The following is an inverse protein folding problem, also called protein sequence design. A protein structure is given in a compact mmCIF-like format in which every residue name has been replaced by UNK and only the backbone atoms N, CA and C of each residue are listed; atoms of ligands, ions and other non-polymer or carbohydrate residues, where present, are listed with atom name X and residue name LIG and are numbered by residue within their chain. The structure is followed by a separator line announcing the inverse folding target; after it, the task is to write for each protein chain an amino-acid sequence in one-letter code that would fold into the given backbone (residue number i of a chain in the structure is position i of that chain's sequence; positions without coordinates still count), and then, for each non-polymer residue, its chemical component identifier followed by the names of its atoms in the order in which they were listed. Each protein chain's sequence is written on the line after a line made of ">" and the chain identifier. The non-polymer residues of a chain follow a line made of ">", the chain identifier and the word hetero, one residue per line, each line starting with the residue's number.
data_IF_537380401296
#
_entry.id   IF_537380401296
#
_cell.length_a   1.000
_cell.length_b   1.000
_cell.length_c   1.000
_cell.angle_alpha   90.00
_cell.angle_beta   90.00
_cell.angle_gamma   90.00
#
_symmetry.space_group_name_H-M   'P 1'
#
loop_
_entity.id
_entity.type
_entity.pdbx_description
1 polymer ?
#
# COMPACT_ATOMS: atom_id res chain seq x y z
N UNK A 1 26.33 49.25 -75.42
CA UNK A 1 25.86 49.14 -74.08
C UNK A 1 24.62 50.15 -74.21
N UNK A 2 24.00 50.21 -72.81
CA UNK A 2 22.70 50.51 -72.34
C UNK A 2 21.31 50.23 -72.82
N UNK A 3 21.39 48.95 -71.82
CA UNK A 3 19.46 48.70 -71.53
C UNK A 3 19.55 50.23 -70.75
N UNK A 4 18.87 50.73 -71.16
CA UNK A 4 18.05 52.13 -70.29
C UNK A 4 17.14 51.47 -69.15
N UNK A 5 17.62 51.26 -68.20
CA UNK A 5 16.86 51.04 -66.70
C UNK A 5 15.27 51.82 -67.04
N UNK A 6 14.39 51.69 -67.26
CA UNK A 6 12.84 51.99 -67.25
C UNK A 6 12.53 52.09 -65.76
N UNK A 7 12.85 53.29 -65.32
CA UNK A 7 12.58 53.53 -63.31
C UNK A 7 10.94 53.45 -63.51
N UNK A 8 10.03 52.97 -63.81
CA UNK A 8 8.48 52.98 -63.54
C UNK A 8 8.92 53.49 -61.99
N UNK A 9 7.97 54.49 -61.44
CA UNK A 9 7.78 55.07 -59.82
C UNK A 9 6.56 54.19 -59.05
N UNK A 10 7.08 54.17 -58.17
CA UNK A 10 6.12 53.56 -57.49
C UNK A 10 4.64 54.13 -57.10
N UNK A 11 3.74 53.43 -57.73
CA UNK A 11 2.28 54.17 -57.22
C UNK A 11 2.36 54.39 -55.82
N UNK A 12 1.47 55.23 -54.71
CA UNK A 12 1.07 55.23 -53.54
C UNK A 12 0.18 53.89 -53.39
N UNK A 13 -0.82 53.84 -54.42
CA UNK A 13 -1.63 52.84 -54.24
C UNK A 13 -1.09 50.87 -54.35
N UNK A 14 0.25 51.32 -55.03
CA UNK A 14 0.60 49.57 -54.84
C UNK A 14 1.77 49.86 -53.47
N UNK A 15 1.91 50.57 -53.05
CA UNK A 15 2.79 50.44 -51.66
C UNK A 15 2.18 50.54 -50.86
N UNK A 16 0.80 51.04 -50.54
CA UNK A 16 -0.52 50.83 -50.01
C UNK A 16 -0.95 48.96 -49.95
N UNK A 17 -1.69 48.55 -50.82
CA UNK A 17 -1.72 47.07 -51.39
C UNK A 17 -0.49 46.10 -50.80
N UNK A 18 0.65 46.34 -51.53
CA UNK A 18 2.28 45.50 -51.07
C UNK A 18 2.19 45.67 -49.23
N UNK A 19 1.93 46.62 -48.97
CA UNK A 19 1.91 47.00 -47.04
C UNK A 19 1.06 46.22 -46.43
N UNK A 20 -0.23 46.65 -47.39
CA UNK A 20 -1.40 45.80 -46.40
C UNK A 20 -1.34 44.21 -46.56
N UNK A 21 -0.90 43.84 -47.42
CA UNK A 21 -0.81 42.40 -47.70
C UNK A 21 0.45 41.55 -47.17
N UNK A 22 1.47 42.81 -46.81
CA UNK A 22 2.48 41.94 -46.12
C UNK A 22 1.69 41.97 -44.62
N UNK A 23 1.41 43.04 -43.94
CA UNK A 23 0.53 43.20 -42.42
C UNK A 23 -0.13 41.73 -42.43
N UNK A 24 -0.90 41.84 -43.59
CA UNK A 24 -2.10 40.62 -43.22
C UNK A 24 -1.25 39.21 -43.25
N UNK A 25 0.06 39.13 -43.86
CA UNK A 25 0.88 37.83 -43.33
C UNK A 25 1.31 37.81 -42.62
N UNK A 26 2.10 38.66 -41.89
CA UNK A 26 2.93 39.02 -40.63
C UNK A 26 1.85 38.53 -39.41
N UNK A 27 0.44 39.34 -39.45
CA UNK A 27 -0.17 39.19 -38.55
C UNK A 27 -0.81 37.54 -38.53
N UNK A 28 -1.28 37.11 -39.74
CA UNK A 28 -1.17 35.64 -39.81
C UNK A 28 -0.40 34.49 -39.50
N UNK A 29 0.98 34.89 -39.76
CA UNK A 29 2.14 34.04 -39.27
C UNK A 29 2.48 34.21 -37.61
N UNK A 30 2.12 35.63 -37.23
CA UNK A 30 2.12 35.64 -35.55
C UNK A 30 1.00 34.75 -34.86
N UNK A 31 0.34 35.08 -35.29
CA UNK A 31 -1.30 34.49 -34.37
C UNK A 31 -0.93 33.07 -34.79
N UNK A 32 -0.79 32.42 -36.11
CA UNK A 32 -0.49 31.09 -35.88
C UNK A 32 0.86 30.23 -35.04
N UNK A 33 1.73 31.10 -35.03
CA UNK A 33 2.83 30.54 -34.34
C UNK A 33 2.54 30.88 -32.53
N UNK A 34 2.03 31.59 -32.22
CA UNK A 34 1.44 31.89 -30.84
C UNK A 34 0.54 31.07 -30.64
N UNK A 35 -0.47 30.32 -31.37
CA UNK A 35 -1.76 29.35 -31.31
C UNK A 35 -0.46 28.03 -31.12
N UNK A 36 0.60 28.05 -31.69
CA UNK A 36 1.29 26.57 -31.76
C UNK A 36 1.49 26.72 -30.44
N UNK A 37 2.70 27.87 -30.24
CA UNK A 37 3.51 27.81 -28.68
C UNK A 37 2.42 27.51 -27.43
N UNK A 38 1.42 27.83 -27.51
CA UNK A 38 0.39 27.76 -26.40
C UNK A 38 -0.30 26.53 -26.06
N UNK A 39 -0.52 25.73 -27.52
CA UNK A 39 -0.89 24.42 -27.56
C UNK A 39 0.14 23.50 -26.97
N UNK A 40 1.09 23.59 -27.73
CA UNK A 40 2.72 22.60 -26.90
C UNK A 40 2.59 22.46 -25.48
N UNK A 41 2.89 24.07 -25.13
CA UNK A 41 3.38 24.09 -23.73
C UNK A 41 2.05 23.53 -22.74
N UNK A 42 0.75 24.19 -22.99
CA UNK A 42 -0.34 23.27 -22.36
C UNK A 42 -0.31 21.72 -22.32
N UNK A 43 -0.14 21.17 -24.12
CA UNK A 43 -0.10 19.93 -24.04
C UNK A 43 1.17 19.39 -23.16
N UNK A 44 2.62 19.82 -23.25
CA UNK A 44 3.57 19.74 -22.72
C UNK A 44 3.16 19.10 -21.02
N UNK A 45 2.19 20.54 -20.31
CA UNK A 45 2.35 20.39 -18.82
C UNK A 45 1.31 19.91 -18.56
N UNK A 46 0.18 19.01 -19.43
CA UNK A 46 -0.97 18.25 -18.92
C UNK A 46 -0.29 16.53 -19.12
N UNK A 47 0.80 16.55 -19.67
CA UNK A 47 1.40 14.73 -20.25
C UNK A 47 1.77 14.73 -18.81
N UNK A 48 3.04 16.18 -18.74
CA UNK A 48 4.08 16.18 -17.58
C UNK A 48 3.37 15.62 -16.02
N UNK A 49 1.64 16.08 -15.73
CA UNK A 49 1.16 16.05 -14.73
C UNK A 49 0.04 14.70 -14.47
N UNK A 50 -0.19 14.15 -15.95
CA UNK A 50 -0.20 12.73 -15.82
C UNK A 50 0.61 11.94 -15.56
N UNK A 51 1.80 11.93 -16.39
CA UNK A 51 2.64 11.17 -15.85
C UNK A 51 3.11 11.18 -14.76
N UNK A 52 3.30 12.01 -13.94
CA UNK A 52 3.54 12.26 -12.10
C UNK A 52 2.19 12.02 -11.74
N UNK A 53 0.97 12.37 -11.89
CA UNK A 53 -0.29 11.41 -10.97
C UNK A 53 -0.29 10.22 -11.39
N UNK A 54 0.24 9.57 -12.11
CA UNK A 54 0.62 8.17 -12.78
C UNK A 54 0.83 7.40 -11.63
N UNK A 55 2.54 8.00 -11.89
CA UNK A 55 3.48 7.22 -11.12
C UNK A 55 3.35 7.81 -9.15
N UNK A 56 2.47 8.84 -9.33
CA UNK A 56 2.14 8.77 -7.44
C UNK A 56 1.29 7.83 -7.02
N UNK A 57 0.14 7.57 -8.37
CA UNK A 57 -0.74 6.78 -7.93
C UNK A 57 -0.33 5.37 -7.79
N UNK A 58 0.43 4.88 -8.64
CA UNK A 58 0.97 3.80 -8.49
C UNK A 58 1.86 3.21 -7.21
N UNK A 59 2.52 4.59 -6.66
CA UNK A 59 3.81 4.17 -5.72
C UNK A 59 2.49 3.97 -4.20
N UNK A 60 1.48 4.74 -4.56
CA UNK A 60 0.54 5.05 -3.26
C UNK A 60 -0.23 3.42 -3.07
N UNK A 61 -0.50 3.26 -4.50
CA UNK A 61 -1.27 1.79 -4.47
C UNK A 61 -0.07 0.82 -3.72
N UNK A 62 0.74 0.49 -4.31
CA UNK A 62 2.22 -0.33 -3.37
C UNK A 62 2.61 -0.31 -2.63
N UNK A 63 2.57 1.12 -2.14
CA UNK A 63 2.69 0.84 -0.54
C UNK A 63 1.14 0.23 0.53
N UNK A 64 -0.20 0.47 0.17
CA UNK A 64 -1.30 0.39 0.48
C UNK A 64 -1.50 -1.34 0.84
N UNK A 65 -0.93 -1.90 -0.34
CA UNK A 65 -1.49 -3.01 -1.19
C UNK A 65 -0.73 -4.32 0.48
N UNK A 66 0.31 -3.98 0.98
CA UNK A 66 1.14 -4.90 1.90
C UNK A 66 0.21 -4.61 3.07
N UNK A 67 -0.28 -3.86 3.39
CA UNK A 67 -0.54 -3.16 4.76
C UNK A 67 -1.50 -4.14 5.33
N UNK A 68 -1.21 -4.83 6.90
CA UNK A 68 -1.79 -5.37 8.11
C UNK A 68 -2.96 -4.85 8.51
N UNK A 69 -2.60 -3.88 9.01
CA UNK A 69 -3.95 -2.66 9.31
C UNK A 69 -4.23 -1.55 8.59
N UNK A 70 -5.10 -0.91 8.19
CA UNK A 70 -5.64 0.44 7.86
C UNK A 70 -6.75 0.91 8.47
N UNK A 71 -6.22 2.01 8.71
CA UNK A 71 -7.38 3.10 9.24
C UNK A 71 -7.40 4.77 8.47
N UNK A 72 -8.97 4.56 7.97
CA UNK A 72 -8.90 6.04 7.34
C UNK A 72 -9.61 6.67 8.67
N UNK A 73 -9.13 8.56 8.31
CA UNK A 73 -9.67 9.53 8.91
C UNK A 73 -9.52 10.89 7.99
N UNK A 74 -10.35 11.75 8.39
CA UNK A 74 -10.00 13.51 7.75
C UNK A 74 -8.63 13.78 7.79
N UNK A 75 -8.06 13.70 8.17
CA UNK A 75 -6.49 14.28 8.67
C UNK A 75 -5.30 13.62 9.15
N UNK A 76 -4.09 13.23 8.94
CA UNK A 76 -3.14 12.66 9.47
C UNK A 76 -3.10 13.47 11.64
N UNK A 77 -3.41 14.50 11.48
CA UNK A 77 -3.50 14.67 13.08
C UNK A 77 -4.64 14.13 13.86
N UNK A 78 -6.21 13.71 12.94
CA UNK A 78 -6.66 13.50 13.58
C UNK A 78 -6.79 11.80 13.68
N UNK A 79 -5.91 11.49 12.88
CA UNK A 79 -5.68 9.74 13.18
C UNK A 79 -4.55 9.64 14.22
N UNK A 80 -3.25 10.40 14.44
CA UNK A 80 -2.49 10.79 15.60
C UNK A 80 -3.12 10.50 16.84
N UNK A 81 -4.24 11.32 16.83
CA UNK A 81 -4.89 11.53 18.41
C UNK A 81 -5.53 10.03 18.41
N UNK A 82 -6.01 9.70 17.74
CA UNK A 82 -7.10 7.91 17.95
C UNK A 82 -6.05 7.05 17.95
N UNK A 83 -4.74 7.01 17.45
CA UNK A 83 -4.34 5.88 17.51
C UNK A 83 -3.25 6.34 18.67
N UNK A 84 -2.53 7.43 19.49
CA UNK A 84 -2.06 7.37 20.18
C UNK A 84 -3.14 7.38 21.57
N UNK A 85 -4.39 7.28 22.02
CA UNK A 85 -5.40 6.83 22.52
C UNK A 85 -5.62 5.31 22.52
N UNK A 86 -4.83 4.64 21.40
CA UNK A 86 -5.41 3.54 21.57
C UNK A 86 -3.70 2.60 22.29
N UNK A 87 -3.53 2.35 23.31
CA UNK A 87 -2.66 1.33 24.40
C UNK A 87 -2.05 0.31 23.12
N UNK A 88 -1.07 0.78 22.39
CA UNK A 88 -0.35 -0.61 21.52
C UNK A 88 0.70 0.40 21.23
N UNK A 89 1.74 -0.80 21.54
CA UNK A 89 3.24 -1.43 21.69
C UNK A 89 3.63 -0.69 20.86
N UNK A 90 5.21 -0.75 20.62
CA UNK A 90 6.49 -0.35 18.86
C UNK A 90 5.87 -0.73 18.24
N UNK A 91 5.05 -0.21 17.46
CA UNK A 91 4.29 -0.51 15.96
C UNK A 91 4.72 0.74 15.00
N UNK A 92 5.32 -0.20 14.25
CA UNK A 92 5.78 0.71 12.72
C UNK A 92 4.92 1.19 11.96
N UNK A 93 4.31 3.08 12.21
CA UNK A 93 3.51 3.05 11.72
C UNK A 93 3.65 3.72 10.51
N UNK A 94 2.75 4.10 9.27
CA UNK A 94 2.89 4.74 8.02
C UNK A 94 1.67 5.67 8.25
N UNK A 95 1.69 6.81 7.44
CA UNK A 95 0.83 8.09 7.47
C UNK A 95 0.54 8.22 5.72
N UNK A 96 -0.07 8.24 5.00
CA UNK A 96 -0.74 8.66 3.62
C UNK A 96 -1.48 9.87 4.12
N UNK A 97 -1.16 10.85 3.53
CA UNK A 97 -2.03 11.94 3.61
C UNK A 97 -1.89 13.31 2.85
N UNK A 98 -2.88 13.79 2.26
CA UNK A 98 -2.81 14.94 1.87
C UNK A 98 -2.34 16.52 2.71
N UNK A 99 -1.69 17.30 2.77
CA UNK A 99 -1.61 18.39 3.29
C UNK A 99 -0.56 19.60 1.89
N UNK A 100 -1.28 20.72 2.39
CA UNK A 100 -0.95 22.23 1.22
C UNK A 100 -0.97 22.14 -0.36
N UNK A 101 -2.24 21.19 -0.50
CA UNK A 101 -2.13 20.97 -2.31
C UNK A 101 -0.56 19.66 -2.87
N UNK A 102 0.05 18.95 -1.56
CA UNK A 102 0.65 18.38 -1.88
C UNK A 102 0.51 16.50 -0.79
N UNK A 103 0.97 15.78 -2.02
CA UNK A 103 0.80 14.32 -1.27
C UNK A 103 2.02 13.68 -0.67
N UNK A 104 1.89 13.38 0.71
CA UNK A 104 2.73 12.76 1.51
C UNK A 104 2.78 11.15 1.99
N UNK A 105 4.02 10.78 2.10
CA UNK A 105 4.30 9.35 3.06
C UNK A 105 4.81 9.69 4.02
N UNK A 106 4.89 9.62 5.04
CA UNK A 106 5.08 9.32 6.63
C UNK A 106 5.87 8.22 6.76
N UNK A 107 7.28 8.02 7.34
CA UNK A 107 7.35 6.97 8.11
C UNK A 107 7.94 6.32 9.24
N UNK A 108 7.50 5.40 10.07
CA UNK A 108 8.18 5.54 11.52
C UNK A 108 8.73 6.15 12.10
N UNK A 109 10.24 6.49 11.49
CA UNK A 109 11.06 7.33 11.90
C UNK A 109 10.69 8.87 11.70
N UNK A 110 9.27 9.14 11.47
CA UNK A 110 9.03 10.57 11.54
C UNK A 110 8.99 11.29 9.67
N UNK A 111 10.04 10.64 9.25
CA UNK A 111 10.22 11.37 7.80
C UNK A 111 9.06 11.39 7.35
N UNK A 112 8.80 12.53 6.68
CA UNK A 112 8.34 12.88 5.29
C UNK A 112 8.32 13.05 4.34
N UNK A 113 7.94 11.95 3.55
CA UNK A 113 8.32 12.00 2.41
C UNK A 113 7.42 12.22 0.79
N UNK A 114 7.71 13.43 -0.11
CA UNK A 114 6.76 13.83 -0.53
C UNK A 114 6.57 12.58 -1.89
N UNK A 115 5.58 12.31 -1.96
CA UNK A 115 5.31 11.29 -3.42
C UNK A 115 5.13 11.95 -4.45
N UNK A 116 3.62 13.78 -4.18
CA UNK A 116 3.62 14.42 -4.95
C UNK A 116 3.65 15.59 -4.08
N UNK A 117 4.48 16.69 -4.90
CA UNK A 117 4.87 18.35 -4.27
C UNK A 117 3.87 19.24 -5.12
N UNK A 118 2.64 19.81 -4.34
CA UNK A 118 1.94 20.84 -4.73
C UNK A 118 2.78 22.07 -5.13
N UNK A 119 2.46 23.22 -5.53
CA UNK A 119 2.83 24.32 -5.83
C UNK A 119 4.22 24.39 -7.11
N UNK A 120 4.23 23.30 -7.13
CA UNK A 120 5.08 22.95 -9.01
C UNK A 120 4.36 23.33 -9.65
N UNK A 121 4.62 24.29 -10.43
CA UNK A 121 3.93 24.82 -11.53
C UNK A 121 2.41 25.15 -11.24
N UNK A 122 2.08 25.97 -9.89
CA UNK A 122 0.75 26.05 -9.48
C UNK A 122 -0.28 24.75 -9.81
N UNK A 123 0.39 24.03 -9.48
CA UNK A 123 -0.58 22.75 -9.21
C UNK A 123 -0.62 21.88 -7.83
N UNK A 124 -2.16 22.13 -7.09
CA UNK A 124 -2.19 21.64 -6.38
C UNK A 124 -3.07 20.46 -6.26
N UNK A 125 -2.73 19.11 -5.35
CA UNK A 125 -2.99 18.35 -5.36
C UNK A 125 -4.01 18.09 -4.09
N UNK A 126 -5.25 17.25 -4.38
CA UNK A 126 -6.27 16.20 -3.45
C UNK A 126 -6.38 14.77 -3.58
N UNK A 127 -6.32 14.40 -2.49
CA UNK A 127 -6.31 12.67 -2.21
C UNK A 127 -7.22 12.02 -1.42
N UNK A 128 -7.98 11.36 -1.93
CA UNK A 128 -9.32 10.87 -1.21
C UNK A 128 -9.15 9.48 -0.80
N UNK A 129 -9.68 8.89 0.28
CA UNK A 129 -9.41 7.40 0.65
C UNK A 129 -10.99 6.87 1.17
N UNK A 130 -11.15 6.12 0.23
CA UNK A 130 -13.18 5.48 0.93
C UNK A 130 -12.50 3.85 0.75
N UNK A 131 -13.30 3.09 1.74
CA UNK A 131 -13.24 1.53 1.21
C UNK A 131 -14.11 1.54 0.31
N UNK A 132 -14.22 0.66 -0.53
CA UNK A 132 -14.85 -0.35 -1.67
C UNK A 132 -15.90 -1.20 -1.18
N UNK A 133 -16.84 -1.18 -1.12
CA UNK A 133 -17.83 -2.33 -0.81
C UNK A 133 -18.24 -2.90 -2.39
N UNK A 134 -17.57 -4.73 -2.25
CA UNK A 134 -17.60 -5.46 -3.73
C UNK A 134 -18.94 -6.14 -3.59
N UNK A 135 -19.49 -6.24 -4.52
CA UNK A 135 -20.83 -6.95 -4.54
C UNK A 135 -21.03 -8.64 -4.42
N UNK A 136 -19.61 -8.98 -3.85
CA UNK A 136 -18.95 -10.29 -3.09
C UNK A 136 -19.07 -10.17 -1.91
N UNK A 137 -19.27 -9.56 -0.98
CA UNK A 137 -19.17 -9.56 0.24
C UNK A 137 -20.58 -9.40 0.71
N UNK A 138 -21.14 -10.05 1.37
CA UNK A 138 -21.92 -10.62 2.32
C UNK A 138 -22.38 -8.61 3.08
N UNK A 139 -24.05 -8.76 3.82
CA UNK A 139 -24.16 -7.97 4.89
C UNK A 139 -23.21 -7.98 6.06
N UNK A 140 -22.13 -7.13 5.78
CA UNK A 140 -21.76 -7.18 7.47
C UNK A 140 -20.05 -7.74 7.27
N UNK A 141 -20.36 -7.66 6.10
CA UNK A 141 -18.32 -8.21 5.91
C UNK A 141 -17.09 -7.27 5.73
N UNK A 142 -16.17 -7.14 6.06
CA UNK A 142 -15.10 -6.18 6.46
C UNK A 142 -14.34 -5.70 4.95
N UNK A 143 -14.66 -4.50 4.56
CA UNK A 143 -14.20 -4.34 2.98
C UNK A 143 -12.72 -4.83 3.15
N UNK A 144 -12.13 -5.26 2.07
CA UNK A 144 -10.83 -5.62 1.81
C UNK A 144 -10.06 -4.32 0.67
N UNK A 145 -10.82 -3.75 -0.27
CA UNK A 145 -11.04 -2.80 -1.13
C UNK A 145 -10.60 -1.44 -0.47
N UNK A 146 -9.50 -0.58 -1.03
CA UNK A 146 -9.67 0.94 -0.39
C UNK A 146 -9.52 1.20 -1.98
N UNK A 147 -10.30 2.13 -2.19
CA UNK A 147 -10.28 3.56 -3.14
C UNK A 147 -9.55 4.72 -2.94
N UNK A 148 -8.87 4.63 -3.82
CA UNK A 148 -7.93 5.92 -3.81
C UNK A 148 -7.95 7.13 -5.25
N UNK A 149 -8.89 8.14 -4.72
CA UNK A 149 -8.70 9.01 -5.89
C UNK A 149 -7.98 10.21 -5.36
N UNK A 150 -7.23 10.74 -6.40
CA UNK A 150 -5.93 11.61 -6.96
C UNK A 150 -6.61 12.72 -7.59
N UNK A 151 -6.72 14.17 -7.08
CA UNK A 151 -6.86 15.06 -8.18
C UNK A 151 -6.23 16.39 -8.01
N UNK A 152 -5.92 16.47 -9.47
CA UNK A 152 -5.44 17.89 -9.50
C UNK A 152 -6.98 19.37 -9.24
N UNK A 153 -6.08 20.35 -8.61
CA UNK A 153 -6.89 21.17 -8.43
C UNK A 153 -6.50 22.47 -9.30
N UNK A 154 -5.38 22.47 -10.10
CA UNK A 154 -5.51 23.38 -11.11
C UNK A 154 -6.10 23.80 -12.12
N UNK A 155 -6.72 25.06 -11.97
CA UNK A 155 -7.50 25.45 -13.01
C UNK A 155 -7.87 25.02 -14.35
N UNK A 156 -6.52 24.76 -15.50
CA UNK A 156 -6.53 24.85 -16.56
C UNK A 156 -6.34 23.46 -16.70
N UNK A 157 -5.72 22.54 -15.75
CA UNK A 157 -5.45 21.16 -16.32
C UNK A 157 -6.20 20.32 -14.76
N UNK A 158 -7.50 20.19 -14.94
CA UNK A 158 -8.55 19.33 -14.72
C UNK A 158 -7.63 17.54 -14.90
N UNK A 159 -7.78 16.94 -13.80
CA UNK A 159 -7.29 15.57 -13.66
C UNK A 159 -7.32 14.83 -12.52
N UNK A 160 -7.89 13.88 -12.72
CA UNK A 160 -8.10 12.86 -11.53
C UNK A 160 -8.16 11.32 -11.64
N UNK A 161 -7.41 10.78 -10.97
CA UNK A 161 -6.95 9.18 -11.32
C UNK A 161 -7.78 8.50 -10.06
N UNK A 162 -8.30 7.55 -10.21
CA UNK A 162 -8.91 6.61 -9.28
C UNK A 162 -8.62 5.53 -8.93
N UNK A 163 -7.98 4.63 -8.21
CA UNK A 163 -7.73 3.33 -8.34
C UNK A 163 -8.51 2.06 -6.77
N UNK A 164 -8.91 1.07 -7.11
CA UNK A 164 -9.60 0.04 -5.85
C UNK A 164 -8.29 -0.81 -5.96
N UNK A 165 -7.57 -0.52 -4.71
CA UNK A 165 -6.53 -2.00 -4.34
C UNK A 165 -7.21 -2.82 -2.89
N UNK A 166 -6.63 -4.00 -3.64
CA UNK A 166 -7.29 -5.06 -2.72
C UNK A 166 -5.62 -5.04 -1.44
N UNK A 167 -6.32 -5.12 -0.48
CA UNK A 167 -5.12 -4.79 0.55
C UNK A 167 -4.82 -6.11 1.08
N UNK A 168 -3.58 -6.93 0.86
CA UNK A 168 -3.96 -8.42 0.68
C UNK A 168 -3.78 -8.95 2.02
N UNK A 169 -3.19 -8.05 3.44
CA UNK A 169 -2.66 -8.88 4.61
C UNK A 169 -3.56 -8.66 5.53
N UNK A 170 -4.88 -7.56 5.13
CA UNK A 170 -5.69 -6.95 5.87
C UNK A 170 -6.00 -8.15 7.47
N UNK A 171 -6.44 -7.58 8.65
CA UNK A 171 -6.29 -8.18 9.61
C UNK A 171 -7.74 -8.51 9.60
N UNK A 172 -8.89 -9.24 9.80
CA UNK A 172 -10.02 -9.96 9.89
C UNK A 172 -11.40 -8.57 10.17
N UNK A 173 -10.79 -7.59 11.02
CA UNK A 173 -10.98 -6.38 11.24
C UNK A 173 -11.42 -5.67 9.88
N UNK A 174 -10.71 -5.95 9.26
CA UNK A 174 -11.20 -5.01 7.55
C UNK A 174 -10.43 -3.74 7.91
N UNK A 175 -10.43 -3.39 6.42
CA UNK A 175 -10.64 -1.00 6.96
C UNK A 175 -11.53 -0.64 7.84
N UNK A 176 -10.58 -0.08 8.73
CA UNK A 176 -11.56 0.52 9.96
C UNK A 176 -11.15 2.16 9.67
N UNK A 177 -12.31 3.15 10.73
CA UNK A 177 -12.31 4.59 10.34
C UNK A 177 -12.99 4.85 9.55
N UNK A 178 -12.95 6.27 9.12
CA UNK A 178 -14.06 7.37 8.46
C UNK A 178 -14.51 6.59 7.17
N UNK A 179 -15.70 6.53 6.14
CA UNK A 179 -16.15 6.12 5.05
C UNK A 179 -15.50 6.58 3.90
N UNK A 180 -14.87 7.75 4.65
CA UNK A 180 -14.10 8.55 3.23
C UNK A 180 -13.19 9.70 4.71
N UNK A 181 -11.85 9.47 4.17
CA UNK A 181 -11.27 10.65 4.61
C UNK A 181 -9.57 11.03 3.87
N UNK A 182 -9.43 12.25 4.03
CA UNK A 182 -8.33 12.86 3.39
C UNK A 182 -6.81 12.34 3.81
N UNK A 183 -6.66 11.08 4.86
CA UNK A 183 -5.49 10.60 5.39
C UNK A 183 -5.89 9.20 5.52
N UNK A 184 -4.71 8.17 5.53
CA UNK A 184 -4.94 6.81 6.21
C UNK A 184 -3.53 6.62 7.17
N UNK A 185 -3.96 5.35 8.07
CA UNK A 185 -2.97 5.17 8.98
C UNK A 185 -2.75 3.52 8.59
N UNK A 186 -1.67 3.22 8.29
CA UNK A 186 -1.35 1.77 8.35
C UNK A 186 0.00 1.16 8.81
N UNK A 187 0.02 -0.18 9.02
CA UNK A 187 0.96 -1.17 9.42
C UNK A 187 1.46 -2.05 8.49
N UNK A 188 3.31 -2.17 8.30
CA UNK A 188 3.59 -3.45 7.43
C UNK A 188 4.15 -4.72 8.28
N UNK A 189 4.14 -4.51 9.36
CA UNK A 189 4.57 -5.54 10.01
C UNK A 189 3.56 -6.30 11.06
N UNK A 190 3.90 -7.13 11.62
CA UNK A 190 2.88 -7.64 12.53
C UNK A 190 3.26 -7.12 14.17
N UNK A 191 2.08 -7.30 14.75
CA UNK A 191 2.71 -6.88 16.41
C UNK A 191 3.37 -8.55 16.85
N UNK A 192 3.69 -8.34 17.92
CA UNK A 192 4.89 -9.38 18.67
C UNK A 192 3.24 -10.34 19.47
N UNK A 193 2.32 -9.57 19.86
CA UNK A 193 0.73 -10.43 20.16
C UNK A 193 0.33 -10.92 19.15
N UNK A 194 0.37 -10.26 17.55
CA UNK A 194 -0.35 -11.20 16.54
C UNK A 194 0.80 -12.33 16.19
N UNK A 195 2.27 -12.14 16.79
CA UNK A 195 3.01 -13.48 16.38
C UNK A 195 2.96 -14.60 17.39
N UNK A 196 2.78 -14.47 18.69
CA UNK A 196 2.26 -15.07 19.91
C UNK A 196 0.35 -15.61 19.66
N UNK A 197 -0.27 -15.18 18.90
CA UNK A 197 -1.39 -15.88 18.49
C UNK A 197 -0.78 -16.67 17.56
N UNK A 198 -0.38 -16.41 16.26
CA UNK A 198 -0.16 -16.84 15.07
C UNK A 198 0.73 -18.44 15.62
N UNK A 199 1.62 -17.81 16.83
CA UNK A 199 2.27 -19.32 17.46
C UNK A 199 1.10 -19.95 17.86
N UNK A 200 -0.20 -19.66 18.51
CA UNK A 200 -1.35 -20.53 19.26
C UNK A 200 -1.91 -20.92 17.97
N UNK A 201 -2.14 -20.21 17.04
CA UNK A 201 -3.21 -20.44 16.16
C UNK A 201 -2.51 -22.30 15.01
N UNK A 202 -1.34 -21.93 15.47
CA UNK A 202 -0.26 -23.08 14.88
C UNK A 202 -1.16 -24.90 15.77
N UNK A 203 -1.18 -25.62 15.17
CA UNK A 203 -2.12 -26.91 16.03
C UNK A 203 -0.80 -27.35 16.91
N UNK A 204 -1.87 -27.33 17.99
CA UNK A 204 -1.25 -27.58 19.77
C UNK A 204 -0.08 -27.93 19.73
N UNK A 205 1.09 -27.91 19.25
CA UNK A 205 2.57 -28.48 19.60
C UNK A 205 3.21 -28.96 20.64
N UNK A 206 2.78 -29.30 21.95
CA UNK A 206 3.76 -28.88 23.31
C UNK A 206 5.14 -28.91 23.18
N UNK A 207 5.69 -30.23 21.83
CA UNK A 207 6.77 -29.68 22.07
C UNK A 207 7.61 -28.93 21.27
N UNK A 208 7.04 -28.18 20.36
CA UNK A 208 7.39 -26.81 20.46
C UNK A 208 7.53 -26.08 21.06
N UNK A 209 6.38 -25.94 21.84
CA UNK A 209 6.04 -24.34 22.66
C UNK A 209 6.40 -24.45 24.42
N UNK A 210 6.38 -25.61 24.91
CA UNK A 210 7.05 -25.50 26.56
C UNK A 210 8.31 -27.32 26.44
N UNK A 211 8.65 -28.25 25.17
CA UNK A 211 9.50 -28.97 25.91
C UNK A 211 10.81 -28.36 25.21
N UNK A 212 11.00 -28.23 24.30
CA UNK A 212 12.49 -28.11 23.56
C UNK A 212 12.28 -26.43 22.43
N UNK A 213 13.68 -25.79 22.50
CA UNK A 213 13.62 -24.68 22.17
C UNK A 213 13.28 -24.83 20.62
N UNK A 214 13.20 -23.75 19.63
CA UNK A 214 12.45 -23.08 18.14
C UNK A 214 13.59 -24.19 17.51
N UNK A 215 14.99 -24.00 17.64
CA UNK A 215 15.92 -24.04 16.79
C UNK A 215 16.40 -25.06 17.44
N UNK A 216 16.38 -25.83 18.28
CA UNK A 216 16.82 -27.17 18.65
C UNK A 216 16.78 -28.31 18.08
N UNK A 217 17.76 -28.83 17.55
CA UNK A 217 18.60 -29.94 16.51
C UNK A 217 17.53 -30.92 17.09
N UNK A 218 16.60 -31.51 18.02
CA UNK A 218 15.47 -32.47 18.40
C UNK A 218 14.26 -32.30 17.98
N UNK A 219 14.16 -31.06 17.97
CA UNK A 219 13.03 -31.24 17.31
C UNK A 219 12.78 -30.71 15.49
N UNK A 220 13.56 -30.47 15.15
CA UNK A 220 14.32 -30.99 13.48
C UNK A 220 14.20 -32.13 13.68
N UNK A 221 14.60 -33.24 14.14
CA UNK A 221 15.17 -34.72 13.99
C UNK A 221 13.59 -35.41 13.86
N UNK A 222 12.35 -34.56 15.22
CA UNK A 222 11.23 -35.14 15.65
C UNK A 222 10.22 -34.60 14.31
N UNK A 223 10.27 -33.80 13.58
CA UNK A 223 10.04 -32.91 12.41
C UNK A 223 10.19 -33.88 11.40
N UNK A 224 11.30 -34.56 11.43
CA UNK A 224 11.77 -35.02 9.66
C UNK A 224 11.56 -36.79 9.87
N UNK A 225 11.49 -37.04 11.22
CA UNK A 225 10.80 -38.20 11.46
C UNK A 225 9.57 -38.45 11.14
N UNK A 226 8.44 -37.34 11.89
CA UNK A 226 7.30 -37.29 11.56
C UNK A 226 7.14 -36.99 9.92
N UNK A 227 7.38 -36.52 9.64
CA UNK A 227 7.30 -36.65 7.88
C UNK A 227 7.55 -37.50 6.98
N UNK A 228 8.63 -37.84 7.07
CA UNK A 228 9.63 -38.95 6.40
C UNK A 228 8.83 -40.59 6.69
N UNK A 229 8.77 -40.95 7.56
CA UNK A 229 8.61 -42.25 8.41
C UNK A 229 6.78 -42.04 8.72
N UNK A 230 6.15 -41.24 9.91
CA UNK A 230 4.98 -41.37 10.23
C UNK A 230 4.02 -40.86 8.79
N UNK A 231 3.88 -39.92 8.00
CA UNK A 231 2.72 -38.92 7.59
C UNK A 231 2.82 -40.40 6.25
N UNK A 232 3.84 -41.29 5.98
CA UNK A 232 3.79 -42.09 4.50
C UNK A 232 2.59 -43.28 4.70
N UNK A 233 2.84 -43.82 6.12
CA UNK A 233 2.16 -44.67 6.38
C UNK A 233 0.34 -44.32 6.93
N UNK A 234 -0.91 -45.09 6.80
CA UNK A 234 -1.87 -44.52 7.45
C UNK A 234 -2.28 -44.90 8.53
N UNK A 235 -1.05 -45.95 9.18
CA UNK A 235 -0.82 -45.95 11.18
C UNK A 235 -0.40 -44.55 11.55
N UNK A 236 1.20 -44.19 10.98
CA UNK A 236 1.83 -43.21 11.32
C UNK A 236 0.92 -42.00 11.45
N UNK A 237 0.20 -41.58 10.60
CA UNK A 237 -1.19 -40.44 10.32
C UNK A 237 -2.01 -40.60 11.31
N UNK A 238 -2.28 -41.98 11.79
CA UNK A 238 -3.31 -41.98 13.02
C UNK A 238 -2.65 -41.62 14.29
N UNK A 239 -0.97 -41.80 14.41
CA UNK A 239 -0.15 -41.35 15.51
C UNK A 239 0.07 -39.92 15.69
N UNK A 240 -0.01 -39.67 14.27
CA UNK A 240 0.23 -37.65 13.71
C UNK A 240 -1.16 -37.17 14.68
N UNK A 241 -2.44 -37.77 14.43
CA UNK A 241 -3.65 -37.28 14.71
C UNK A 241 -4.03 -37.23 16.53
N UNK A 242 -3.48 -38.40 16.77
CA UNK A 242 -3.31 -38.51 18.09
C UNK A 242 -2.74 -37.53 19.02
N UNK A 243 -1.91 -37.34 18.67
CA UNK A 243 -0.76 -37.10 19.41
C UNK A 243 -0.94 -35.08 19.56
N UNK A 244 -1.58 -34.41 18.39
CA UNK A 244 -1.92 -33.48 17.58
C UNK A 244 -3.23 -33.12 19.12
N UNK A 245 -4.11 -34.20 19.23
CA UNK A 245 -5.39 -34.13 19.53
C UNK A 245 -4.94 -34.41 21.16
N UNK A 246 -3.94 -34.71 21.55
CA UNK A 246 -3.93 -34.79 23.29
C UNK A 246 -2.53 -33.51 23.28
N UNK A 247 -1.83 -33.25 22.22
CA UNK A 247 -1.45 -31.76 23.02
C UNK A 247 -2.05 -30.59 22.93
N UNK A 248 -3.32 -30.84 22.47
CA UNK A 248 -4.35 -29.29 22.20
C UNK A 248 -5.22 -30.12 24.01
N UNK A 249 -5.23 -31.00 24.28
CA UNK A 249 -5.74 -31.19 25.85
C UNK A 249 -5.05 -31.09 26.15
N UNK A 250 -4.04 -30.90 26.75
CA UNK A 250 -2.34 -30.77 27.30
C UNK A 250 -2.07 -29.73 27.44
N UNK A 251 -2.61 -28.67 26.24
CA UNK A 251 -2.36 -26.73 26.40
C UNK A 251 -3.43 -26.42 27.36
N UNK A 252 -4.67 -26.99 26.80
CA UNK A 252 -5.53 -26.85 27.62
C UNK A 252 -5.65 -27.02 29.37
N UNK A 253 -5.15 -27.75 29.46
CA UNK A 253 -4.78 -28.36 31.10
C UNK A 253 -3.55 -27.18 31.69
N UNK A 254 -2.94 -26.83 30.95
CA UNK A 254 -1.52 -25.65 31.47
C UNK A 254 -2.12 -24.62 31.03
N UNK A 255 -2.92 -24.05 30.72
CA UNK A 255 -3.81 -22.82 30.43
C UNK A 255 -4.25 -22.69 31.70
N UNK A 256 -5.38 -23.84 32.35
CA UNK A 256 -6.11 -23.31 33.71
C UNK A 256 -5.33 -23.92 35.15
N UNK A 257 -4.25 -24.76 34.76
CA UNK A 257 -3.73 -26.07 36.19
C UNK A 257 -2.04 -25.26 36.02
N UNK A 258 -1.18 -23.87 35.84
CA UNK A 258 0.21 -24.29 35.87
C UNK A 258 1.02 -24.98 36.62
N UNK A 259 0.70 -25.10 37.61
CA UNK A 259 1.40 -26.46 38.57
C UNK A 259 1.24 -27.70 37.73
N UNK A 260 1.00 -27.94 36.95
CA UNK A 260 0.80 -29.25 35.60
C UNK A 260 2.03 -29.16 35.12
N UNK A 261 2.92 -27.94 34.50
CA UNK A 261 3.62 -27.84 33.44
C UNK A 261 4.72 -29.02 33.45
N UNK A 262 5.67 -28.63 34.70
CA UNK A 262 6.55 -29.60 35.25
C UNK A 262 6.19 -30.98 34.79
N UNK A 263 5.19 -31.86 35.40
CA UNK A 263 4.98 -33.56 35.05
C UNK A 263 4.27 -33.61 33.86
N UNK A 264 3.60 -32.45 32.93
CA UNK A 264 3.53 -32.92 31.65
C UNK A 264 4.34 -32.34 30.30
N UNK A 265 5.16 -31.94 30.87
CA UNK A 265 5.93 -31.18 30.02
C UNK A 265 7.32 -32.41 30.02
N UNK A 266 7.72 -33.06 31.34
CA UNK A 266 8.77 -34.12 31.61
C UNK A 266 7.69 -35.21 30.74
N UNK A 267 6.68 -35.68 30.60
CA UNK A 267 6.01 -36.85 29.99
C UNK A 267 5.97 -36.63 28.60
N UNK A 268 5.78 -35.49 27.80
CA UNK A 268 6.03 -35.28 26.60
C UNK A 268 7.67 -35.46 26.37
N UNK A 269 8.56 -34.78 26.92
CA UNK A 269 9.94 -35.28 26.66
C UNK A 269 9.96 -36.92 27.00
N UNK A 270 9.55 -37.17 27.81
CA UNK A 270 10.33 -38.55 27.40
C UNK A 270 9.85 -39.53 26.53
N UNK A 271 8.47 -38.92 26.09
CA UNK A 271 8.34 -39.86 24.73
C UNK A 271 8.88 -39.46 23.66
N UNK A 272 8.99 -37.99 23.46
CA UNK A 272 9.87 -37.45 22.26
C UNK A 272 11.52 -37.90 22.49
N UNK A 273 12.03 -38.23 23.74
CA UNK A 273 13.21 -38.76 23.37
C UNK A 273 13.11 -40.37 23.38
N UNK A 274 12.04 -40.79 23.35
CA UNK A 274 11.95 -42.34 23.07
C UNK A 274 11.97 -42.67 21.68
N UNK A 275 11.89 -41.64 20.83
CA UNK A 275 11.01 -41.48 19.51
C UNK A 275 12.65 -41.27 18.63
N UNK A 276 13.21 -39.83 19.60
CA UNK A 276 14.65 -39.86 19.23
C UNK A 276 15.56 -40.51 19.03
N UNK A 277 15.51 -42.18 19.79
CA UNK A 277 16.33 -43.13 19.76
C UNK A 277 16.02 -43.25 18.60
N UNK A 278 14.87 -43.85 17.91
CA UNK A 278 14.49 -44.71 16.38
C UNK A 278 13.95 -44.08 15.34
N UNK A 279 14.65 -42.26 15.30
CA UNK A 279 14.37 -41.14 14.36
C UNK A 279 16.36 -41.37 13.87
#
# INVERSE_FOLDING_TARGET
>A
MRHLKKSEGFTILELIVTTALLGLVIVGGMQLYFFASKAFVLGSNKADLQAEMHAAMNRLTEEVRLAHSLQIGPSKEDLKQIVNGQASGDVERFYLYGSNGSVYLETPDGKERPILVGDVMGTDYRITFAPVSTAVQGPGDPSQVIGITLESLAKDLEYALSSEVQVLNLRASGIKGDPSGGAIVFTKTFTEEEYEQARTIRPGCILFRYVYDPASSQLYALRQFRDNYLATNPFGRLVIKTYYTLSDAALSLLEVAPWAEVPVTSAFRAVAELVLLFA
#
